data_IF_911394827822
#
_entry.id   IF_911394827822
#
_cell.length_a   1.000
_cell.length_b   1.000
_cell.length_c   1.000
_cell.angle_alpha   90.00
_cell.angle_beta   90.00
_cell.angle_gamma   90.00
#
_symmetry.space_group_name_H-M   'P 1'
#
loop_
_entity.id
_entity.type
_entity.pdbx_description
1 polymer ?
#
# COMPACT_ATOMS: atom_id res chain seq x y z
N UNK A 1 -30.37 5.61 20.11
CA UNK A 1 -29.66 6.46 19.54
C UNK A 1 -28.25 6.69 20.55
N UNK A 2 -28.55 6.68 21.63
CA UNK A 2 -27.26 7.25 23.05
C UNK A 2 -26.72 6.03 23.07
N UNK A 3 -26.90 5.12 23.21
CA UNK A 3 -26.03 3.55 23.09
C UNK A 3 -25.41 3.64 21.59
N UNK A 4 -25.89 3.82 20.49
CA UNK A 4 -24.65 3.55 19.38
C UNK A 4 -23.36 4.85 19.29
N UNK A 5 -24.28 6.02 20.11
CA UNK A 5 -23.02 7.10 20.16
C UNK A 5 -21.98 7.03 20.57
N UNK A 6 -22.53 6.53 21.84
CA UNK A 6 -21.34 5.79 23.35
C UNK A 6 -20.48 4.74 22.50
N UNK A 7 -20.41 4.04 21.84
CA UNK A 7 -20.17 2.81 20.93
C UNK A 7 -19.44 3.71 19.97
N UNK A 8 -19.74 4.71 19.40
CA UNK A 8 -19.30 5.03 18.57
C UNK A 8 -17.86 6.06 18.73
N UNK A 9 -18.28 6.90 20.56
CA UNK A 9 -17.11 7.73 20.91
C UNK A 9 -16.36 6.78 21.16
N UNK A 10 -16.27 5.97 22.35
CA UNK A 10 -15.77 5.02 22.61
C UNK A 10 -14.77 4.23 21.49
N UNK A 11 -15.53 3.79 20.04
CA UNK A 11 -14.50 3.16 18.94
C UNK A 11 -13.49 4.34 18.60
N UNK A 12 -13.77 5.72 18.50
CA UNK A 12 -12.90 7.29 18.28
C UNK A 12 -12.01 6.92 19.13
N UNK A 13 -12.13 7.37 20.50
CA UNK A 13 -11.21 7.86 21.19
C UNK A 13 -10.14 5.53 21.15
N UNK A 14 -10.91 5.02 20.93
CA UNK A 14 -9.66 4.05 20.89
C UNK A 14 -8.69 4.04 19.38
N UNK A 15 -9.27 3.84 18.28
CA UNK A 15 -8.95 4.49 17.41
C UNK A 15 -7.47 6.08 17.13
N UNK A 16 -7.53 6.74 18.19
CA UNK A 16 -6.65 8.03 18.14
C UNK A 16 -5.59 7.18 19.49
N UNK A 17 -6.07 6.05 20.44
CA UNK A 17 -5.03 5.53 21.63
C UNK A 17 -4.20 5.20 20.69
N UNK A 18 -4.83 4.10 19.73
CA UNK A 18 -3.94 2.83 18.70
C UNK A 18 -2.98 4.30 17.90
N UNK A 19 -3.54 4.90 17.49
CA UNK A 19 -2.66 5.98 16.45
C UNK A 19 -1.61 6.46 17.15
N UNK A 20 -1.88 7.09 18.25
CA UNK A 20 -0.96 8.04 19.16
C UNK A 20 0.45 6.97 19.71
N UNK A 21 0.30 5.48 19.27
CA UNK A 21 1.49 4.50 19.71
C UNK A 21 2.40 4.02 18.57
N UNK A 22 1.38 4.56 17.40
CA UNK A 22 1.80 3.58 16.32
C UNK A 22 3.49 5.13 16.43
N UNK A 23 3.96 4.23 15.29
CA UNK A 23 5.45 4.86 14.78
C UNK A 23 4.96 6.06 13.68
N UNK A 24 5.42 7.07 13.44
CA UNK A 24 4.77 7.95 12.52
C UNK A 24 4.75 7.60 11.30
N UNK A 25 5.34 6.35 10.88
CA UNK A 25 4.89 5.69 9.46
C UNK A 25 4.14 4.34 9.45
N UNK A 26 3.45 3.78 10.78
CA UNK A 26 2.81 3.14 11.25
C UNK A 26 1.50 2.85 10.63
N UNK A 27 0.80 3.77 9.89
CA UNK A 27 -0.67 3.65 9.39
C UNK A 27 -0.40 4.52 7.69
N UNK A 28 0.87 4.68 7.07
CA UNK A 28 1.34 4.52 6.04
C UNK A 28 0.70 3.39 5.50
N UNK A 29 -0.15 4.05 4.05
CA UNK A 29 0.14 2.92 3.10
C UNK A 29 1.23 2.79 2.23
N UNK A 30 1.28 2.21 0.75
CA UNK A 30 2.07 2.34 -0.30
C UNK A 30 2.33 3.61 -0.72
N UNK A 31 1.64 4.40 -1.35
CA UNK A 31 1.49 5.59 -1.72
C UNK A 31 1.67 6.95 -0.47
N UNK A 32 1.44 6.45 0.98
CA UNK A 32 1.91 7.58 1.78
C UNK A 32 3.59 7.18 2.55
N UNK A 33 4.18 6.15 2.11
CA UNK A 33 5.18 5.58 2.18
C UNK A 33 6.28 6.18 0.94
N UNK A 34 6.03 5.78 0.02
CA UNK A 34 6.70 7.14 -1.47
C UNK A 34 6.47 8.56 -1.22
N UNK A 35 5.44 8.60 -1.26
CA UNK A 35 5.23 10.39 -0.66
C UNK A 35 6.03 10.83 0.26
N UNK A 36 6.34 10.24 1.73
CA UNK A 36 7.27 10.33 2.62
C UNK A 36 8.79 10.34 1.78
N UNK A 37 8.81 9.63 1.12
CA UNK A 37 10.43 9.43 0.60
C UNK A 37 10.44 10.22 -0.79
N UNK A 38 10.00 10.93 -1.09
CA UNK A 38 9.95 11.72 -2.18
C UNK A 38 9.40 11.09 -3.88
N UNK A 39 8.93 10.27 -3.64
CA UNK A 39 8.96 9.02 -4.97
C UNK A 39 7.20 10.08 -5.51
N UNK A 40 7.09 9.88 -6.97
CA UNK A 40 6.26 10.07 -7.56
C UNK A 40 5.54 8.84 -7.99
N UNK A 41 4.47 8.57 -7.56
CA UNK A 41 4.07 6.70 -7.77
C UNK A 41 2.65 7.08 -8.46
N UNK A 42 2.58 6.52 -9.41
CA UNK A 42 0.98 6.06 -10.17
C UNK A 42 0.11 4.81 -9.39
N UNK A 43 -0.57 4.57 -9.26
CA UNK A 43 -1.52 3.41 -8.95
C UNK A 43 -3.01 3.18 -9.96
N UNK A 44 -2.98 1.94 -10.36
CA UNK A 44 -3.80 1.16 -10.86
C UNK A 44 -4.43 0.28 -10.47
N UNK A 45 -6.08 0.43 -10.91
CA UNK A 45 -6.44 -1.16 -10.08
C UNK A 45 -7.20 -2.01 -11.59
N UNK A 46 -6.32 -2.66 -11.29
CA UNK A 46 -6.62 -4.15 -12.23
C UNK A 46 -7.87 -5.48 -12.05
N UNK A 47 -8.39 -5.10 -13.19
CA UNK A 47 -9.49 -6.30 -12.93
C UNK A 47 -9.10 -7.80 -13.73
N UNK A 48 -9.18 -8.50 -12.89
CA UNK A 48 -8.76 -9.89 -13.48
C UNK A 48 -10.41 -11.00 -14.08
N UNK A 49 -9.78 -11.57 -14.94
CA UNK A 49 -10.86 -12.31 -15.76
C UNK A 49 -12.29 -13.04 -14.91
N UNK A 50 -11.40 -13.15 -13.68
CA UNK A 50 -12.34 -13.77 -12.71
C UNK A 50 -13.04 -12.81 -11.54
N UNK A 51 -13.38 -11.83 -12.00
CA UNK A 51 -13.61 -10.32 -11.10
C UNK A 51 -12.83 -9.87 -10.02
N UNK A 52 -11.22 -9.82 -10.07
CA UNK A 52 -10.83 -9.51 -8.81
C UNK A 52 -9.97 -7.98 -9.37
N UNK A 53 -10.50 -7.22 -8.27
CA UNK A 53 -9.34 -5.86 -8.10
C UNK A 53 -7.73 -6.23 -7.56
N UNK A 54 -6.96 -6.09 -8.24
CA UNK A 54 -5.64 -6.02 -8.10
C UNK A 54 -5.12 -4.55 -8.33
N UNK A 55 -4.12 -3.89 -6.91
CA UNK A 55 -3.54 -2.68 -7.00
C UNK A 55 -2.46 -3.46 -7.63
N UNK A 56 -1.84 -2.12 -8.87
CA UNK A 56 -0.46 -2.06 -9.24
C UNK A 56 -0.06 -0.90 -8.90
N UNK A 57 1.31 -0.57 -8.28
CA UNK A 57 1.71 0.58 -7.94
C UNK A 57 3.29 0.91 -9.18
N UNK A 58 3.27 1.84 -9.68
CA UNK A 58 4.65 2.31 -10.48
C UNK A 58 5.29 3.43 -10.00
N UNK A 59 6.57 3.11 -10.28
CA UNK A 59 7.29 4.45 -9.94
C UNK A 59 8.56 4.43 -11.07
N UNK A 60 8.23 5.35 -11.89
CA UNK A 60 8.95 5.95 -12.79
C UNK A 60 10.26 5.85 -13.01
N UNK A 61 10.58 5.44 -13.68
CA UNK A 61 12.48 5.74 -14.16
C UNK A 61 12.53 5.18 -15.79
N UNK A 62 14.02 4.88 -15.71
CA UNK A 62 14.66 4.30 -16.77
C UNK A 62 13.37 3.05 -17.90
N UNK A 63 13.09 3.15 -18.44
CA UNK A 63 12.26 2.39 -18.76
C UNK A 63 13.27 0.96 -19.98
N UNK A 64 14.18 1.21 -20.13
CA UNK A 64 15.13 -0.01 -20.54
C UNK A 64 15.49 -0.66 -19.39
N UNK A 65 15.68 -0.29 -18.00
CA UNK A 65 15.22 -1.08 -16.52
C UNK A 65 14.21 -1.21 -16.01
N UNK A 66 12.98 -2.39 -16.19
CA UNK A 66 11.71 -2.21 -15.89
C UNK A 66 12.21 -3.49 -14.84
N UNK A 67 11.40 -3.58 -13.34
CA UNK A 67 11.48 -4.24 -12.67
C UNK A 67 10.35 -4.41 -12.27
N UNK A 68 9.87 -5.70 -11.85
CA UNK A 68 8.29 -5.43 -11.22
C UNK A 68 7.99 -6.72 -9.94
N UNK A 69 8.18 -6.03 -9.23
CA UNK A 69 8.64 -7.11 -7.67
C UNK A 69 7.26 -7.44 -7.13
N UNK A 70 7.08 -8.31 -6.95
CA UNK A 70 5.77 -9.07 -5.93
C UNK A 70 6.35 -9.45 -4.39
N UNK A 71 5.05 -9.52 -4.09
CA UNK A 71 5.35 -10.01 -2.26
C UNK A 71 5.28 -11.59 -2.17
N UNK A 72 5.28 -12.24 -1.25
CA UNK A 72 5.58 -13.27 -0.72
C UNK A 72 3.99 -13.80 -0.24
N UNK A 73 4.03 -14.71 0.59
CA UNK A 73 2.60 -15.12 1.28
C UNK A 73 2.60 -14.10 2.38
N UNK A 74 1.36 -13.80 3.14
CA UNK A 74 0.75 -12.69 3.20
C UNK A 74 1.66 -11.73 4.27
N UNK A 75 1.55 -11.13 2.90
CA UNK A 75 2.55 -9.37 2.63
C UNK A 75 1.74 -8.44 1.16
N UNK A 76 2.10 -7.39 1.06
CA UNK A 76 1.86 -6.70 -0.27
C UNK A 76 2.67 -5.95 -0.66
N UNK A 77 2.31 -5.12 -1.33
CA UNK A 77 3.45 -4.16 -2.01
C UNK A 77 4.58 -3.17 -1.11
N UNK A 78 3.82 -2.95 0.13
CA UNK A 78 4.27 -2.05 1.17
C UNK A 78 5.61 -2.71 1.60
N UNK A 79 5.77 -3.50 1.46
CA UNK A 79 7.42 -4.48 1.97
C UNK A 79 8.24 -3.97 1.54
N UNK A 80 8.02 -3.29 0.07
CA UNK A 80 9.43 -2.94 -0.49
C UNK A 80 9.15 -1.52 -0.60
N UNK A 81 8.95 -0.85 0.27
CA UNK A 81 9.10 0.51 0.69
C UNK A 81 8.90 1.22 2.16
N UNK A 82 8.35 0.23 2.91
CA UNK A 82 8.19 0.91 4.29
C UNK A 82 9.74 0.45 5.23
N UNK A 83 10.22 -0.10 5.07
CA UNK A 83 11.47 0.50 5.45
C UNK A 83 13.05 1.25 5.08
N UNK A 84 12.19 2.29 4.90
CA UNK A 84 12.72 3.89 3.98
C UNK A 84 13.90 3.53 3.32
N UNK A 85 14.19 4.52 3.69
CA UNK A 85 16.05 5.04 2.49
C UNK A 85 16.44 3.47 2.04
N UNK A 86 16.74 2.41 2.40
CA UNK A 86 17.17 0.97 1.58
C UNK A 86 16.47 0.60 0.68
N UNK A 87 15.02 0.62 1.04
CA UNK A 87 13.63 0.38 -0.10
C UNK A 87 13.86 0.94 -1.19
N UNK A 88 14.14 2.03 -1.48
CA UNK A 88 13.67 3.27 -2.31
C UNK A 88 15.22 3.46 -3.03
N UNK A 89 16.45 2.26 -2.48
CA UNK A 89 17.74 2.48 -3.52
C UNK A 89 17.53 1.71 -4.78
N UNK A 90 16.36 1.32 -5.25
CA UNK A 90 16.77 0.89 -6.80
C UNK A 90 15.72 2.35 -7.56
N UNK A 91 14.56 2.86 -6.77
CA UNK A 91 13.68 4.30 -7.68
C UNK A 91 15.15 5.30 -7.63
N UNK A 92 15.91 5.59 -6.58
CA UNK A 92 17.35 6.52 -6.45
C UNK A 92 18.03 5.97 -7.66
N UNK A 93 18.24 5.03 -7.49
CA UNK A 93 19.16 4.49 -8.67
C UNK A 93 18.40 4.33 -10.34
N UNK A 94 17.24 4.63 -10.57
CA UNK A 94 16.87 5.12 -11.98
C UNK A 94 16.11 3.83 -12.56
N UNK A 95 15.67 2.98 -11.59
CA UNK A 95 14.98 1.69 -12.34
C UNK A 95 13.57 2.12 -12.38
N UNK A 96 12.83 1.56 -13.46
CA UNK A 96 11.31 1.71 -13.74
C UNK A 96 10.55 0.85 -12.58
N UNK A 97 9.88 1.03 -11.62
CA UNK A 97 9.90 0.01 -11.13
C UNK A 97 8.09 -0.10 -10.64
N UNK A 98 7.64 -1.17 -11.04
CA UNK A 98 6.33 -2.08 -11.15
C UNK A 98 6.41 -2.58 -9.41
N UNK A 99 5.34 -2.97 -8.81
CA UNK A 99 4.93 -2.87 -7.69
C UNK A 99 3.18 -3.57 -8.08
N UNK A 100 3.28 -4.69 -7.72
CA UNK A 100 2.16 -5.44 -7.70
C UNK A 100 1.68 -6.35 -6.56
N UNK A 101 0.75 -6.28 -6.11
CA UNK A 101 0.11 -6.71 -5.11
C UNK A 101 -0.35 -8.55 -5.94
N UNK A 102 -0.47 -9.45 -5.40
CA UNK A 102 -1.04 -10.67 -5.81
C UNK A 102 -2.83 -11.02 -5.33
N UNK A 103 -3.25 -11.57 -5.56
CA UNK A 103 -4.62 -11.94 -5.15
C UNK A 103 -4.83 -12.76 -3.73
N UNK A 104 -5.06 -12.16 -2.58
CA UNK A 104 -5.49 -12.55 -1.39
C UNK A 104 -6.23 -11.37 -0.77
N UNK A 105 -6.54 -11.97 0.92
CA UNK A 105 -7.70 -11.52 1.25
C UNK A 105 -7.80 -10.14 1.39
N UNK A 106 -6.48 -9.63 1.63
CA UNK A 106 -6.15 -7.96 2.29
C UNK A 106 -5.37 -7.25 0.98
N UNK A 107 -5.28 -7.89 0.09
CA UNK A 107 -4.39 -7.40 -1.34
C UNK A 107 -5.54 -7.34 -2.43
N UNK A 108 -6.58 -7.74 -2.56
CA UNK A 108 -7.37 -8.13 -3.38
C UNK A 108 -8.96 -8.33 -3.13
N UNK A 109 -9.95 -7.23 -3.86
CA UNK A 109 -11.20 -6.85 -4.04
C UNK A 109 -11.94 -7.54 -4.92
N UNK A 110 -13.36 -8.81 -4.22
CA UNK A 110 -14.09 -9.60 -5.16
C UNK A 110 -15.23 -8.40 -5.69
N UNK A 111 -15.32 -8.21 -7.20
CA UNK A 111 -16.87 -7.36 -7.62
C UNK A 111 -17.64 -9.00 -8.08
N UNK A 112 -18.68 -8.42 -7.60
CA UNK A 112 -19.96 -9.31 -8.18
C UNK A 112 -21.03 -8.31 -9.35
N UNK A 113 -20.60 -8.92 -10.20
CA UNK A 113 -21.53 -8.19 -11.51
C UNK A 113 -22.51 -9.00 -12.11
#
# INVERSE_FOLDING_TARGET
>A
MLVLCCLYIVRADLIEEINSRLPEDGSLNFTGHATKYGLKTEQFDLITEDNYILQLFHIRGDRSKPLLLTHGLDNSADMFIMRGNTSVALARDGYDLWFMNLRAKNTAQKIYI
#
